data_IF_045645553474
#
_entry.id   IF_045645553474
#
_cell.length_a   1.000
_cell.length_b   1.000
_cell.length_c   1.000
_cell.angle_alpha   90.00
_cell.angle_beta   90.00
_cell.angle_gamma   90.00
#
_symmetry.space_group_name_H-M   'P 1'
#
loop_
_entity.id
_entity.type
_entity.pdbx_description
1 polymer ?
#
# COMPACT_ATOMS: atom_id res chain seq x y z
N UNK A 1 -18.24 -12.74 17.10
CA UNK A 1 -18.52 -12.06 15.30
C UNK A 1 -17.81 -11.14 15.62
N UNK A 2 -16.59 -10.81 14.24
CA UNK A 2 -16.54 -9.21 13.61
C UNK A 2 -16.75 -9.47 12.15
N UNK A 3 -17.35 -9.31 11.32
CA UNK A 3 -17.72 -8.98 10.38
C UNK A 3 -16.33 -9.54 9.13
N UNK A 4 -16.65 -10.55 8.43
CA UNK A 4 -16.05 -10.80 7.42
C UNK A 4 -16.13 -10.43 5.71
N UNK A 5 -16.45 -9.02 6.30
CA UNK A 5 -17.17 -8.09 5.11
C UNK A 5 -16.06 -8.23 3.48
N UNK A 6 -16.61 -9.47 3.06
CA UNK A 6 -15.98 -9.31 1.25
C UNK A 6 -15.10 -8.22 1.17
N UNK A 7 -13.52 -8.74 1.72
CA UNK A 7 -12.69 -7.36 1.18
C UNK A 7 -12.65 -8.28 0.20
N UNK A 8 -12.59 -7.00 -1.13
CA UNK A 8 -12.68 -7.65 -2.62
C UNK A 8 -11.17 -7.99 -2.97
N UNK A 9 -10.99 -9.32 -3.06
CA UNK A 9 -9.45 -10.29 -3.29
C UNK A 9 -8.93 -9.00 -4.17
N UNK A 10 -7.58 -8.67 -3.72
CA UNK A 10 -6.57 -7.76 -4.31
C UNK A 10 -6.16 -8.47 -5.29
N UNK A 11 -6.41 -8.34 -6.23
CA UNK A 11 -6.36 -9.25 -7.54
C UNK A 11 -4.47 -9.28 -8.16
N UNK A 12 -3.91 -9.81 -8.14
CA UNK A 12 -2.29 -10.21 -8.50
C UNK A 12 -1.81 -9.03 -8.87
N UNK A 13 -2.08 -8.19 -9.84
CA UNK A 13 -0.98 -7.12 -10.48
C UNK A 13 -1.03 -5.87 -9.37
N UNK A 14 -2.54 -5.55 -8.43
CA UNK A 14 -2.75 -4.94 -7.02
C UNK A 14 -1.36 -5.26 -6.13
N UNK A 15 -1.45 -6.52 -5.82
CA UNK A 15 -0.38 -6.86 -4.82
C UNK A 15 1.26 -6.90 -5.43
N UNK A 16 1.49 -7.01 -6.72
CA UNK A 16 2.89 -6.94 -6.96
C UNK A 16 3.14 -5.39 -7.19
N UNK A 17 2.20 -4.60 -7.59
CA UNK A 17 2.08 -3.13 -6.91
C UNK A 17 2.74 -2.65 -6.10
N UNK A 18 1.75 -3.21 -4.61
CA UNK A 18 1.77 -2.96 -3.35
C UNK A 18 3.48 -3.13 -2.78
N UNK A 19 4.08 -4.53 -3.43
CA UNK A 19 4.86 -5.14 -3.18
C UNK A 19 6.47 -4.58 -3.79
N UNK A 20 5.89 -4.20 -4.99
CA UNK A 20 7.03 -2.89 -5.30
C UNK A 20 7.60 -1.61 -4.59
N UNK A 21 5.85 -1.01 -4.65
CA UNK A 21 6.21 0.15 -3.90
C UNK A 21 6.54 0.25 -2.44
N UNK A 22 6.68 -1.06 -1.68
CA UNK A 22 6.77 -1.00 -0.42
C UNK A 22 8.56 -1.23 -0.36
N UNK A 23 8.96 -2.23 -2.03
CA UNK A 23 10.28 -2.71 -1.94
C UNK A 23 11.07 -1.43 -2.24
N UNK A 24 10.45 -0.40 -3.34
CA UNK A 24 10.53 0.96 -3.30
C UNK A 24 11.62 1.98 -2.29
N UNK A 25 10.47 2.00 -1.44
CA UNK A 25 10.33 3.06 -0.34
C UNK A 25 11.22 2.66 0.68
N UNK A 26 11.63 1.07 1.18
CA UNK A 26 12.67 0.37 2.10
C UNK A 26 13.93 0.68 1.34
N UNK A 27 14.10 0.85 0.23
CA UNK A 27 15.31 1.15 -0.44
C UNK A 27 15.31 2.38 -0.44
N UNK A 28 15.06 2.86 -0.72
CA UNK A 28 14.79 4.72 -0.81
C UNK A 28 15.32 5.07 0.91
N UNK A 29 14.53 4.42 1.84
CA UNK A 29 14.68 4.82 2.82
C UNK A 29 16.23 4.59 3.69
N UNK A 30 17.58 5.06 2.70
CA UNK A 30 18.70 4.68 2.94
C UNK A 30 18.75 6.39 3.72
N UNK A 31 18.08 7.50 3.86
CA UNK A 31 17.85 8.95 4.06
C UNK A 31 16.69 9.10 4.87
N UNK A 32 17.17 9.52 6.50
CA UNK A 32 16.44 10.58 7.10
C UNK A 32 15.52 9.81 8.38
N UNK A 33 16.17 10.05 9.33
CA UNK A 33 15.53 9.41 10.44
C UNK A 33 14.30 10.08 11.31
N UNK A 34 13.58 10.54 10.85
CA UNK A 34 12.23 10.92 10.77
C UNK A 34 11.16 10.79 9.50
N UNK A 35 10.89 9.83 8.78
CA UNK A 35 9.66 9.90 7.76
C UNK A 35 9.14 9.72 8.54
N UNK A 36 8.16 10.36 9.19
CA UNK A 36 6.76 9.77 9.69
C UNK A 36 6.10 8.12 8.79
N UNK A 37 5.65 7.53 9.72
CA UNK A 37 5.32 6.58 9.14
C UNK A 37 3.61 6.67 8.17
N UNK A 38 3.39 7.91 8.01
CA UNK A 38 2.45 8.37 7.46
C UNK A 38 2.61 9.04 5.86
N UNK A 39 4.02 9.28 5.65
CA UNK A 39 4.88 9.75 4.19
C UNK A 39 5.14 8.14 3.99
N UNK A 40 5.18 6.93 4.36
CA UNK A 40 5.51 5.95 4.04
C UNK A 40 4.70 5.52 3.37
N UNK A 41 3.48 5.07 4.02
CA UNK A 41 1.95 4.81 3.77
C UNK A 41 1.30 5.76 2.40
N UNK A 42 1.79 6.59 2.30
CA UNK A 42 1.23 7.66 1.62
C UNK A 42 1.96 7.40 -0.06
N UNK A 43 3.28 7.57 0.24
CA UNK A 43 4.12 7.27 -1.05
C UNK A 43 3.41 5.96 -1.60
N UNK A 44 3.34 4.57 -0.96
CA UNK A 44 2.99 3.32 -1.41
C UNK A 44 1.13 3.74 -1.92
N UNK A 45 0.72 4.61 -1.37
CA UNK A 45 -0.92 5.12 -2.17
C UNK A 45 -0.88 5.69 -3.42
N UNK A 46 -0.07 6.71 -3.27
CA UNK A 46 0.54 7.30 -4.66
C UNK A 46 0.99 6.34 -5.81
N UNK A 47 2.01 5.55 -5.25
CA UNK A 47 2.13 4.93 -6.34
C UNK A 47 1.33 4.03 -7.22
N UNK A 48 0.46 2.74 -5.97
CA UNK A 48 -0.51 2.27 -6.39
C UNK A 48 -1.41 2.89 -6.94
N UNK A 49 -1.73 3.97 -6.59
CA UNK A 49 -3.00 5.08 -7.70
C UNK A 49 -2.52 5.40 -9.20
N UNK A 50 -1.13 5.52 -9.18
CA UNK A 50 -0.81 6.08 -10.89
C UNK A 50 -1.20 4.37 -11.60
N UNK A 51 -0.43 3.66 -10.66
CA UNK A 51 -0.29 2.22 -11.61
C UNK A 51 -1.40 1.24 -11.47
N UNK A 52 -2.68 1.58 -10.81
CA UNK A 52 -4.21 0.66 -10.65
C UNK A 52 -4.47 1.05 -11.88
N UNK A 53 -4.37 0.05 -12.81
CA UNK A 53 -5.23 0.06 -14.09
C UNK A 53 -6.54 -0.23 -13.51
N UNK A 54 -6.88 -1.37 -12.78
CA UNK A 54 -8.32 -1.98 -12.55
C UNK A 54 -9.05 -1.46 -12.16
N UNK A 55 -9.28 0.28 -11.49
CA UNK A 55 -10.00 1.09 -11.49
C UNK A 55 -10.82 0.85 -9.97
N UNK A 56 -10.51 0.19 -9.10
CA UNK A 56 -10.59 -0.57 -7.91
C UNK A 56 -9.77 0.95 -6.78
N UNK A 57 -10.47 1.80 -6.30
CA UNK A 57 -10.01 2.32 -5.40
C UNK A 57 -9.80 2.11 -4.15
N UNK A 58 -8.83 1.60 -3.54
CA UNK A 58 -8.36 1.24 -2.06
C UNK A 58 -7.61 2.50 -1.37
N UNK A 59 -8.11 2.87 0.05
CA UNK A 59 -7.57 3.39 0.25
C UNK A 59 -6.47 3.07 1.44
N UNK A 60 -5.54 4.43 1.46
CA UNK A 60 -4.60 3.56 2.20
C UNK A 60 -4.29 3.03 3.48
N UNK A 61 -5.60 3.18 4.53
CA UNK A 61 -6.39 2.51 5.48
C UNK A 61 -6.25 1.26 5.57
N UNK A 62 -6.44 0.74 4.31
CA UNK A 62 -7.11 -0.66 3.67
C UNK A 62 -5.47 -1.28 3.43
N UNK A 63 -4.83 -0.59 2.31
CA UNK A 63 -3.52 -1.11 2.29
C UNK A 63 -2.71 -1.68 3.81
N UNK A 64 -2.54 -0.41 4.50
CA UNK A 64 -1.91 -0.13 5.74
C UNK A 64 -2.44 -1.60 6.91
N UNK A 65 -3.71 -1.50 6.89
CA UNK A 65 -4.67 -2.60 7.79
C UNK A 65 -3.86 -4.05 7.16
N UNK A 66 -4.16 -4.16 6.05
CA UNK A 66 -3.32 -5.58 4.99
C UNK A 66 -2.08 -6.00 5.24
N UNK A 67 -1.19 -4.82 4.84
CA UNK A 67 0.43 -4.80 5.18
C UNK A 67 1.33 -4.34 6.59
N UNK A 68 0.38 -3.65 7.08
CA UNK A 68 0.93 -2.77 8.57
C UNK A 68 0.96 -3.78 9.21
N UNK A 69 2.47 -4.48 9.18
CA UNK A 69 1.91 -5.20 10.84
C UNK A 69 2.09 -4.28 12.27
#
# INVERSE_FOLDING_TARGET
>A
GFVEGRITNYTNAEVVLICIACKRISLDASTGTDQAATTYWDCIKEFFDERNTSGHFRPRDSIRQRWGT
#
